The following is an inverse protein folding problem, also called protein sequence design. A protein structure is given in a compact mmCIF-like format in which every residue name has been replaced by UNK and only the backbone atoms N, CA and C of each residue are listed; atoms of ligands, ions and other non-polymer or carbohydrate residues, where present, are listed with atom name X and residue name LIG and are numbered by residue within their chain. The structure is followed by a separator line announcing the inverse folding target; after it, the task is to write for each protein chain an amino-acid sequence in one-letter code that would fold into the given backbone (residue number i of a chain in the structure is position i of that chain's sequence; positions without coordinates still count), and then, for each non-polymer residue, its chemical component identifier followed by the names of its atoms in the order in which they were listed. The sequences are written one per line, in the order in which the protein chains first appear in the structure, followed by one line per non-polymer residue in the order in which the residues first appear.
data_IF_009306102152
#
_entry.id   IF_009306102152
#
_cell.length_a   1.000
_cell.length_b   1.000
_cell.length_c   1.000
_cell.angle_alpha   90.00
_cell.angle_beta   90.00
_cell.angle_gamma   90.00
#
_symmetry.space_group_name_H-M   'P 1'
#
loop_
_entity.id
_entity.type
_entity.pdbx_description
1 polymer ?
#
# COMPACT_ATOMS: atom_id res chain seq x y z
N UNK A 1 -1.31 -27.17 31.45
CA UNK A 1 -0.04 -27.45 30.49
C UNK A 1 -0.35 -26.43 29.27
N UNK A 2 0.18 -25.32 29.39
CA UNK A 2 -0.48 -24.40 28.43
C UNK A 2 0.53 -24.41 27.57
N UNK A 3 0.70 -24.79 26.39
CA UNK A 3 1.81 -24.70 25.16
C UNK A 3 1.98 -22.93 25.52
N UNK A 4 3.61 -23.05 25.15
CA UNK A 4 4.16 -21.73 24.68
C UNK A 4 3.44 -20.78 23.53
N UNK A 5 2.94 -19.61 23.43
CA UNK A 5 2.62 -18.76 23.02
C UNK A 5 3.72 -18.70 21.64
N UNK A 6 3.73 -19.20 19.97
CA UNK A 6 4.54 -19.08 19.38
C UNK A 6 5.09 -17.64 19.33
N UNK A 7 6.36 -17.35 19.73
CA UNK A 7 7.04 -16.19 19.29
C UNK A 7 6.94 -15.49 18.30
N UNK A 8 6.18 -14.40 18.44
CA UNK A 8 6.03 -13.79 16.45
C UNK A 8 7.63 -13.82 16.08
N UNK A 9 7.46 -14.30 14.76
CA UNK A 9 8.72 -14.07 13.95
C UNK A 9 9.63 -13.29 13.84
N UNK A 10 10.46 -13.04 14.50
CA UNK A 10 11.44 -11.23 14.24
C UNK A 10 11.41 -11.18 12.56
N UNK A 11 11.22 -9.59 12.97
CA UNK A 11 11.37 -8.67 11.89
C UNK A 11 12.75 -9.22 10.78
N UNK A 12 12.00 -9.64 9.82
CA UNK A 12 13.26 -9.20 8.87
C UNK A 12 14.02 -8.32 8.67
N UNK A 13 15.24 -8.19 7.87
CA UNK A 13 16.03 -7.23 7.74
C UNK A 13 15.49 -6.24 6.96
N UNK A 14 15.44 -4.93 7.17
CA UNK A 14 15.29 -3.83 6.37
C UNK A 14 14.96 -3.91 4.92
N UNK A 15 14.77 -4.09 3.69
CA UNK A 15 14.44 -4.21 2.66
C UNK A 15 15.41 -3.67 1.69
N UNK A 16 16.01 -3.05 2.04
CA UNK A 16 17.16 -1.94 1.19
C UNK A 16 16.93 -2.35 -0.62
N UNK A 17 17.01 -3.36 -1.08
CA UNK A 17 16.30 -3.57 -2.62
C UNK A 17 15.35 -2.93 -3.16
N UNK A 18 14.24 -2.58 -1.94
CA UNK A 18 13.24 -1.74 -2.65
C UNK A 18 13.24 -0.04 -2.40
N UNK A 19 14.28 -0.17 -2.29
CA UNK A 19 14.65 1.57 -2.18
C UNK A 19 14.72 2.08 -3.73
N UNK A 20 14.21 2.90 -4.68
CA UNK A 20 14.43 3.30 -5.60
C UNK A 20 14.08 4.97 -5.54
N UNK A 21 14.61 6.06 -6.45
CA UNK A 21 14.18 7.26 -7.29
C UNK A 21 13.06 7.34 -8.41
N UNK A 22 12.13 7.59 -8.13
CA UNK A 22 11.30 7.54 -9.17
C UNK A 22 10.74 9.14 -9.73
N UNK A 23 10.87 9.04 -11.09
CA UNK A 23 10.06 10.43 -11.43
C UNK A 23 8.81 10.29 -12.07
N UNK A 24 7.80 11.35 -11.66
CA UNK A 24 6.25 11.81 -11.94
C UNK A 24 6.22 11.89 -13.67
N UNK A 25 5.12 11.40 -13.46
CA UNK A 25 4.28 12.42 -15.06
C UNK A 25 4.48 13.89 -15.34
N UNK A 26 4.78 14.51 -14.06
CA UNK A 26 4.62 16.07 -14.17
C UNK A 26 6.32 16.60 -13.82
N UNK A 27 7.22 15.49 -13.84
CA UNK A 27 8.97 15.37 -13.44
C UNK A 27 8.83 15.46 -12.36
N UNK A 28 8.23 15.69 -11.08
CA UNK A 28 8.08 15.36 -10.07
C UNK A 28 8.96 14.41 -9.19
N UNK A 29 10.26 14.64 -8.57
CA UNK A 29 11.45 13.47 -8.15
C UNK A 29 10.35 12.64 -6.87
N UNK A 30 10.60 11.69 -6.65
CA UNK A 30 9.84 10.88 -5.38
C UNK A 30 11.15 9.68 -5.07
N UNK A 31 10.98 9.33 -3.57
CA UNK A 31 11.63 8.14 -3.42
C UNK A 31 10.72 6.94 -2.98
N UNK A 32 10.78 5.82 -3.17
CA UNK A 32 10.37 4.91 -2.84
C UNK A 32 10.97 4.11 -2.00
N UNK A 33 10.54 3.74 -0.79
CA UNK A 33 11.32 2.56 0.19
C UNK A 33 10.18 2.38 1.12
N UNK A 34 10.45 0.77 1.89
CA UNK A 34 9.89 0.21 2.59
C UNK A 34 9.62 1.45 3.70
N UNK A 35 8.59 1.35 4.54
CA UNK A 35 8.34 1.92 5.56
C UNK A 35 9.33 1.77 7.08
N UNK A 36 9.50 2.75 7.70
CA UNK A 36 10.12 2.77 9.07
C UNK A 36 9.32 2.85 10.16
N UNK A 37 9.37 2.18 11.20
CA UNK A 37 8.92 2.68 12.74
C UNK A 37 8.94 4.38 13.13
N UNK A 38 10.04 4.76 12.55
CA UNK A 38 9.97 6.31 13.00
C UNK A 38 9.04 7.26 12.17
N UNK A 39 8.51 6.62 11.12
CA UNK A 39 7.41 7.17 10.06
C UNK A 39 6.28 7.22 10.83
N UNK A 40 5.67 6.70 12.32
CA UNK A 40 4.79 7.02 12.62
C UNK A 40 4.29 8.79 12.53
N UNK A 41 5.16 9.66 12.83
CA UNK A 41 4.41 10.49 12.65
C UNK A 41 4.08 11.29 11.27
N UNK A 42 5.26 10.48 10.47
CA UNK A 42 4.88 11.32 8.94
C UNK A 42 3.67 10.42 8.13
N UNK A 43 3.08 9.71 9.14
CA UNK A 43 1.72 8.96 8.70
C UNK A 43 0.80 9.39 9.29
N UNK A 44 0.86 10.24 10.55
CA UNK A 44 0.16 11.08 10.95
C UNK A 44 0.14 12.55 10.03
N UNK A 45 0.85 13.18 9.97
CA UNK A 45 0.97 14.26 9.09
C UNK A 45 0.41 13.98 7.52
N UNK A 46 0.58 13.01 7.26
CA UNK A 46 0.18 12.60 5.85
C UNK A 46 -1.24 12.22 5.78
N UNK A 47 -2.24 11.58 6.68
CA UNK A 47 -3.43 11.58 6.84
C UNK A 47 -3.98 12.78 7.35
N UNK A 48 -3.52 13.97 7.93
CA UNK A 48 -3.86 15.46 8.18
C UNK A 48 -3.80 16.50 6.53
N UNK A 49 -3.27 15.64 5.72
CA UNK A 49 -2.84 16.25 4.66
C UNK A 49 -4.15 15.74 3.45
N UNK A 50 -4.88 14.24 4.00
CA UNK A 50 -5.87 14.35 3.04
C UNK A 50 -7.23 14.54 2.65
N UNK A 51 -7.77 14.80 1.86
CA UNK A 51 -9.26 15.57 1.81
C UNK A 51 -10.20 14.36 2.90
N UNK A 52 -10.95 15.03 3.20
CA UNK A 52 -12.16 13.64 3.75
C UNK A 52 -12.44 12.30 2.60
N UNK A 53 -12.54 13.05 1.42
CA UNK A 53 -12.63 11.96 0.51
C UNK A 53 -11.81 10.71 0.20
N UNK A 54 -10.23 11.28 -0.02
CA UNK A 54 -9.20 10.21 -0.05
C UNK A 54 -9.21 9.35 1.66
N UNK A 55 -9.37 9.77 2.28
CA UNK A 55 -8.87 9.26 3.91
C UNK A 55 -10.66 8.73 3.63
N UNK A 56 -12.02 8.59 2.85
CA UNK A 56 -12.97 7.77 3.42
C UNK A 56 -12.78 6.83 2.44
N UNK A 57 -12.24 6.66 1.25
CA UNK A 57 -11.84 6.27 -0.03
C UNK A 57 -11.02 5.02 0.58
N UNK A 58 -9.86 5.22 1.51
CA UNK A 58 -9.00 4.57 2.00
C UNK A 58 -9.33 3.56 3.30
N UNK A 59 -10.08 4.26 4.25
CA UNK A 59 -10.21 3.57 5.88
C UNK A 59 -11.62 3.22 5.81
N UNK A 60 -12.55 3.39 4.69
CA UNK A 60 -14.06 3.33 4.83
C UNK A 60 -14.69 3.70 5.99
N UNK A 61 -14.05 5.13 6.89
CA UNK A 61 -14.27 5.97 8.04
C UNK A 61 -13.81 7.03 7.86
N UNK A 62 -14.75 8.15 8.54
CA UNK A 62 -13.55 9.80 8.71
C UNK A 62 -13.37 9.84 9.96
N UNK A 63 -12.31 10.13 10.20
CA UNK A 63 -11.67 10.16 11.20
C UNK A 63 -10.92 11.30 11.05
N UNK A 64 -10.73 12.30 12.55
CA UNK A 64 -10.65 13.99 13.01
C UNK A 64 -8.82 13.98 12.59
N UNK A 65 -8.25 12.80 12.95
CA UNK A 65 -6.86 12.51 12.83
C UNK A 65 -6.60 11.01 12.82
N UNK A 66 -5.52 10.21 12.41
CA UNK A 66 -5.23 9.02 12.38
C UNK A 66 -4.46 8.76 13.80
N UNK A 67 -5.49 7.65 14.60
CA UNK A 67 -5.33 7.19 15.74
C UNK A 67 -3.57 6.72 16.04
N UNK A 68 -2.75 6.91 16.94
CA UNK A 68 -1.71 6.33 17.23
C UNK A 68 -1.41 4.79 17.25
N UNK A 69 -2.20 3.95 17.59
CA UNK A 69 -2.36 2.84 17.29
C UNK A 69 -2.20 2.03 15.84
N UNK A 70 -3.26 2.72 15.75
CA UNK A 70 -3.13 2.71 13.95
C UNK A 70 -1.67 2.96 13.26
N UNK A 71 -1.15 4.72 13.65
CA UNK A 71 0.01 5.14 13.08
C UNK A 71 0.99 3.93 13.27
N UNK A 72 1.27 3.57 14.41
CA UNK A 72 1.95 2.42 14.85
C UNK A 72 2.06 1.09 14.60
N UNK A 73 0.41 0.52 14.18
CA UNK A 73 0.54 -0.73 13.75
C UNK A 73 0.76 -0.69 12.00
N UNK A 74 0.92 0.26 11.60
CA UNK A 74 0.74 0.94 10.27
C UNK A 74 2.96 0.85 9.86
N UNK A 75 3.46 1.46 10.58
CA UNK A 75 4.80 1.87 10.57
C UNK A 75 5.27 0.54 10.96
N UNK A 76 4.80 -0.10 11.86
CA UNK A 76 5.87 -1.58 12.38
C UNK A 76 5.33 -2.78 11.51
N UNK A 77 5.99 -2.95 10.82
CA UNK A 77 5.77 -4.35 9.92
C UNK A 77 6.99 -5.18 9.86
N UNK A 78 6.95 -6.55 9.30
CA UNK A 78 7.87 -7.20 9.54
C UNK A 78 8.81 -7.61 8.48
N UNK A 79 8.09 -6.93 7.29
CA UNK A 79 8.92 -6.97 6.00
C UNK A 79 8.75 -8.28 5.30
N UNK A 80 7.96 -9.22 5.64
CA UNK A 80 7.21 -10.39 5.06
C UNK A 80 6.18 -10.92 4.75
N UNK A 81 5.50 -11.07 6.20
CA UNK A 81 3.85 -10.61 5.49
C UNK A 81 3.15 -9.93 5.72
N UNK A 82 3.72 -8.75 5.92
CA UNK A 82 3.32 -7.60 6.19
C UNK A 82 4.52 -6.56 5.87
N UNK A 83 4.04 -5.77 4.50
CA UNK A 83 4.95 -4.74 4.21
C UNK A 83 4.04 -3.35 3.57
N UNK A 84 4.98 -2.03 3.87
CA UNK A 84 4.36 -1.35 2.96
C UNK A 84 5.49 -0.47 2.52
N UNK A 85 4.93 0.13 1.37
CA UNK A 85 6.29 1.02 0.77
C UNK A 85 5.59 2.35 0.88
N UNK A 86 6.46 3.71 1.30
CA UNK A 86 5.85 4.76 1.27
C UNK A 86 6.91 5.84 0.39
N UNK A 87 6.14 6.76 -0.45
CA UNK A 87 6.64 7.93 -1.55
C UNK A 87 6.97 8.74 -0.71
N UNK A 88 7.85 9.57 -0.94
CA UNK A 88 8.54 10.39 0.22
C UNK A 88 9.30 11.80 -1.01
N UNK A 89 9.07 12.48 -0.07
CA UNK A 89 10.19 13.89 -0.97
C UNK A 89 10.57 14.63 -0.35
N UNK A 90 11.03 14.98 -0.56
CA UNK A 90 12.55 16.30 0.03
C UNK A 90 11.47 17.35 0.18
N UNK A 91 11.49 18.03 1.22
CA UNK A 91 11.24 19.63 1.76
C UNK A 91 12.41 20.65 2.09
N UNK A 92 12.04 21.88 2.31
CA UNK A 92 13.21 22.50 3.22
C UNK A 92 13.07 22.38 4.64
N UNK A 93 11.74 22.05 5.06
CA UNK A 93 11.93 21.33 6.79
C UNK A 93 11.83 19.79 6.77
N UNK A 94 12.26 19.04 5.76
CA UNK A 94 12.55 17.61 5.81
C UNK A 94 11.82 17.07 5.31
N UNK A 95 11.74 15.70 5.44
CA UNK A 95 11.17 14.70 4.07
C UNK A 95 9.77 14.34 4.53
N UNK A 96 8.38 14.78 3.66
CA UNK A 96 7.54 14.50 3.49
C UNK A 96 7.02 12.83 2.84
N UNK A 97 5.86 12.57 3.53
CA UNK A 97 5.35 11.52 2.91
C UNK A 97 4.38 11.85 2.14
N UNK A 98 4.04 11.47 1.03
CA UNK A 98 2.67 11.80 -0.23
C UNK A 98 2.44 10.07 -0.60
N UNK A 99 2.29 9.40 -0.16
CA UNK A 99 1.68 7.91 -0.83
C UNK A 99 2.03 7.04 -0.19
N UNK A 100 1.27 5.66 0.10
CA UNK A 100 1.93 4.77 0.62
C UNK A 100 1.01 3.37 0.13
N UNK A 101 1.61 1.89 -0.10
CA UNK A 101 0.92 1.35 -0.73
C UNK A 101 1.65 -0.02 -0.04
N UNK A 102 0.74 -1.07 0.71
CA UNK A 102 1.09 -1.89 1.55
C UNK A 102 0.16 -3.54 0.92
N UNK A 103 0.93 -4.27 1.09
CA UNK A 103 -0.11 -5.75 1.75
C UNK A 103 -0.11 -5.98 3.20
N UNK A 104 -0.96 -6.97 3.37
CA UNK A 104 -1.00 -7.53 4.94
C UNK A 104 -1.75 -8.76 4.41
N UNK A 105 -1.64 -9.96 5.48
CA UNK A 105 -2.05 -11.44 5.31
C UNK A 105 -3.54 -11.42 5.19
N UNK A 106 -4.28 -12.17 3.82
CA UNK A 106 -5.48 -12.05 3.68
C UNK A 106 -6.38 -13.22 4.44
N UNK A 107 -7.40 -13.22 4.27
CA UNK A 107 -8.18 -14.42 5.07
C UNK A 107 -7.77 -15.88 4.57
N UNK A 108 -7.68 -15.74 3.30
CA UNK A 108 -7.67 -17.04 2.62
C UNK A 108 -5.98 -17.32 2.77
N UNK A 109 -5.46 -18.51 2.45
CA UNK A 109 -4.02 -18.81 2.53
C UNK A 109 -3.16 -18.47 0.80
N UNK A 110 -2.33 -18.13 1.25
CA UNK A 110 -1.31 -17.40 0.09
C UNK A 110 -1.98 -16.31 -1.04
N UNK A 111 -2.80 -15.32 0.13
CA UNK A 111 -3.25 -14.13 -0.43
C UNK A 111 -3.09 -13.39 0.21
N UNK A 112 -2.82 -12.25 -0.28
CA UNK A 112 -2.58 -10.73 0.39
C UNK A 112 -3.84 -9.74 0.60
N UNK A 113 -3.98 -8.92 1.28
CA UNK A 113 -4.84 -7.91 1.18
C UNK A 113 -3.62 -6.83 0.75
N UNK A 114 -4.17 -5.85 -0.15
CA UNK A 114 -3.12 -4.95 -0.77
C UNK A 114 -4.83 -3.43 -0.56
N UNK A 115 -3.72 -2.41 0.10
CA UNK A 115 -4.17 -1.31 0.47
C UNK A 115 -3.60 0.18 -0.22
N UNK A 116 -4.40 0.86 -0.73
CA UNK A 116 -3.20 2.59 -1.51
C UNK A 116 -3.73 3.32 -0.65
N UNK A 117 -3.00 4.66 -0.68
CA UNK A 117 -3.53 5.82 -0.53
C UNK A 117 -2.19 6.86 -0.99
N UNK A 118 -2.51 7.95 -1.58
CA UNK A 118 -2.18 9.15 -2.86
C UNK A 118 -2.80 10.22 -2.05
N UNK A 119 -1.49 11.32 -1.75
CA UNK A 119 -2.17 12.68 -1.04
C UNK A 119 -2.64 13.18 -2.38
N UNK A 120 -3.88 14.10 -2.21
CA UNK A 120 -4.81 15.00 -3.30
C UNK A 120 -3.73 14.91 -4.59
N UNK A 121 -2.98 16.28 -3.96
CA UNK A 121 -2.29 16.95 -5.19
C UNK A 121 -0.94 16.14 -5.24
N UNK A 122 -0.90 14.67 -5.62
CA UNK A 122 -0.10 13.55 -5.69
C UNK A 122 -0.93 12.83 -7.14
N UNK A 123 -2.44 13.06 -6.41
CA UNK A 123 -2.90 12.07 -7.66
C UNK A 123 -2.60 11.92 -9.47
N UNK A 124 -3.33 11.08 -9.87
CA UNK A 124 -2.68 11.16 -11.20
C UNK A 124 -1.61 11.56 -12.07
N UNK A 125 -0.44 11.44 -11.12
CA UNK A 125 0.90 11.84 -11.56
C UNK A 125 1.20 10.35 -11.85
N UNK A 126 0.34 9.18 -11.79
CA UNK A 126 1.15 7.65 -11.41
C UNK A 126 1.53 7.11 -10.57
N UNK A 127 1.94 7.83 -9.51
CA UNK A 127 2.36 7.27 -8.21
C UNK A 127 1.35 6.37 -7.83
N UNK A 128 0.34 5.53 -7.92
CA UNK A 128 -0.72 4.75 -7.33
C UNK A 128 -0.24 3.76 -8.46
N UNK A 129 -0.12 4.06 -9.63
CA UNK A 129 0.73 2.99 -10.23
C UNK A 129 2.17 2.27 -9.77
N UNK A 130 2.67 3.07 -10.08
CA UNK A 130 4.07 2.81 -9.29
C UNK A 130 4.19 2.05 -7.56
N UNK A 131 3.12 2.25 -6.92
CA UNK A 131 3.06 2.22 -5.40
C UNK A 131 2.58 0.40 -5.52
N UNK A 132 1.30 0.23 -6.94
CA UNK A 132 0.74 -0.82 -7.11
C UNK A 132 1.73 -1.93 -7.41
N UNK A 133 2.63 -1.44 -8.39
CA UNK A 133 3.62 -2.44 -9.04
C UNK A 133 4.66 -2.96 -8.09
N UNK A 134 4.65 -1.74 -7.49
CA UNK A 134 6.38 -2.36 -6.97
C UNK A 134 5.50 -2.99 -5.64
N UNK A 135 4.34 -3.07 -4.84
CA UNK A 135 3.80 -3.66 -3.61
C UNK A 135 3.53 -5.13 -4.00
N UNK A 136 3.40 -5.17 -6.01
CA UNK A 136 3.10 -6.81 -6.34
C UNK A 136 4.06 -7.71 -6.37
N UNK A 137 5.00 -6.52 -6.89
CA UNK A 137 6.63 -7.03 -7.44
C UNK A 137 6.89 -8.05 -5.80
N UNK A 138 7.21 -7.01 -5.06
CA UNK A 138 7.64 -7.27 -3.42
C UNK A 138 7.15 -8.28 -2.91
N UNK A 139 5.54 -8.63 -3.29
CA UNK A 139 4.82 -9.89 -2.38
C UNK A 139 5.16 -11.18 -3.58
N UNK A 140 5.52 -10.96 -4.56
CA UNK A 140 6.03 -12.14 -5.45
C UNK A 140 7.05 -12.76 -5.28
N UNK A 141 8.01 -11.59 -4.88
CA UNK A 141 9.15 -12.13 -4.75
C UNK A 141 9.00 -12.62 -3.18
N UNK A 142 8.53 -12.83 -2.42
CA UNK A 142 7.91 -13.26 -0.98
C UNK A 142 6.82 -14.22 -1.02
N UNK A 143 6.40 -15.02 -2.15
CA UNK A 143 5.83 -15.99 -2.48
C UNK A 143 4.37 -15.55 -2.33
N UNK A 144 3.91 -14.57 -2.28
CA UNK A 144 2.34 -14.44 -2.77
C UNK A 144 2.31 -13.97 -4.29
N UNK A 145 1.10 -14.78 -4.63
CA UNK A 145 0.69 -14.62 -6.06
C UNK A 145 -0.72 -13.89 -6.47
N UNK A 146 -1.69 -13.98 -5.01
CA UNK A 146 -2.87 -13.82 -5.00
C UNK A 146 -3.02 -12.80 -4.04
N UNK A 147 -3.76 -11.09 -4.73
CA UNK A 147 -3.82 -10.26 -4.03
C UNK A 147 -5.40 -10.00 -4.18
N UNK A 148 -5.66 -9.43 -2.65
CA UNK A 148 -7.12 -8.76 -2.98
C UNK A 148 -7.54 -7.65 -2.52
N UNK A 149 -7.97 -6.41 -3.25
CA UNK A 149 -8.02 -5.22 -2.87
C UNK A 149 -9.72 -4.82 -2.26
N UNK A 150 -9.87 -4.25 -1.22
CA UNK A 150 -11.42 -3.56 -1.54
C UNK A 150 -11.30 -2.23 -1.64
N UNK A 151 -12.24 -1.64 -1.99
CA UNK A 151 -12.37 -0.77 -2.56
C UNK A 151 -13.80 0.25 -2.83
N UNK A 152 -14.06 1.27 -2.88
CA UNK A 152 -16.01 1.80 -2.50
C UNK A 152 -15.87 1.65 -3.98
N UNK A 153 -17.32 1.21 -4.35
CA UNK A 153 -17.59 0.97 -5.42
C UNK A 153 -17.74 1.74 -6.39
N UNK A 154 -17.80 3.41 -6.23
CA UNK A 154 -17.94 4.59 -7.08
C UNK A 154 -15.84 5.09 -6.76
N UNK A 155 -15.42 4.20 -6.33
CA UNK A 155 -13.87 4.11 -6.57
C UNK A 155 -13.50 4.08 -7.62
N UNK A 156 -14.10 4.69 -9.54
CA UNK A 156 -13.63 4.60 -10.47
C UNK A 156 -12.03 4.20 -11.04
N UNK A 157 -11.15 5.24 -10.22
CA UNK A 157 -10.42 5.89 -10.60
C UNK A 157 -9.30 4.27 -10.10
N UNK A 158 -9.27 3.94 -8.75
CA UNK A 158 -8.64 2.51 -8.07
C UNK A 158 -9.33 1.11 -9.13
N UNK A 159 -10.67 1.15 -9.36
CA UNK A 159 -11.02 0.03 -9.80
C UNK A 159 -10.01 0.34 -11.15
N UNK A 160 -10.40 0.97 -12.17
CA UNK A 160 -9.57 1.16 -13.46
C UNK A 160 -8.13 0.41 -13.19
N UNK A 161 -7.37 1.35 -12.09
CA UNK A 161 -6.15 1.15 -11.89
C UNK A 161 -5.74 -0.87 -11.59
N UNK A 162 -6.53 -1.29 -10.85
CA UNK A 162 -6.46 -2.74 -11.05
C UNK A 162 -6.75 -3.17 -12.27
N UNK A 163 -8.21 -3.29 -13.02
CA UNK A 163 -8.01 -3.36 -14.24
C UNK A 163 -7.02 -3.59 -15.07
N UNK A 164 -6.60 -2.30 -15.26
CA UNK A 164 -5.17 -1.98 -16.10
C UNK A 164 -3.74 -2.31 -15.57
N UNK A 165 -3.67 -3.01 -14.66
CA UNK A 165 -2.13 -3.14 -14.01
C UNK A 165 -2.48 -4.60 -13.46
N UNK A 166 -3.43 -5.11 -13.76
CA UNK A 166 -3.12 -6.56 -13.31
C UNK A 166 -4.24 -7.49 -13.90
N UNK A 167 -4.20 -8.82 -13.41
CA UNK A 167 -4.60 -9.83 -13.93
C UNK A 167 -6.07 -10.16 -13.25
N UNK A 168 -7.42 -9.42 -13.37
CA UNK A 168 -8.39 -9.45 -12.40
C UNK A 168 -8.75 -10.90 -12.46
N UNK A 169 -9.19 -11.68 -11.52
CA UNK A 169 -9.84 -13.34 -11.18
C UNK A 169 -11.31 -12.78 -10.74
N UNK A 170 -12.02 -12.12 -9.75
CA UNK A 170 -13.10 -12.05 -9.16
C UNK A 170 -13.11 -10.68 -8.96
N UNK A 171 -14.38 -10.24 -8.97
CA UNK A 171 -15.26 -8.76 -8.65
C UNK A 171 -16.37 -9.16 -8.23
N UNK A 172 -16.56 -8.54 -6.43
CA UNK A 172 -18.07 -8.46 -5.96
C UNK A 172 -18.29 -7.11 -5.24
N UNK A 173 -19.25 -6.90 -5.33
CA UNK A 173 -19.84 -5.68 -5.02
C UNK A 173 -20.85 -5.73 -3.85
N UNK A 174 -20.79 -5.47 -2.60
CA UNK A 174 -21.91 -5.72 -1.38
C UNK A 174 -21.70 -4.60 -0.64
N UNK A 175 -23.14 -4.01 -0.27
CA UNK A 175 -22.84 -2.79 0.51
C UNK A 175 -21.84 -1.53 0.18
N UNK A 176 -21.87 -1.09 -1.17
CA UNK A 176 -21.43 -0.21 -1.74
C UNK A 176 -19.65 -0.45 -1.55
N UNK A 177 -19.06 -1.34 -1.12
CA UNK A 177 -18.01 -2.01 -1.11
C UNK A 177 -17.63 -3.04 -2.19
N UNK A 178 -16.83 -2.70 -3.28
CA UNK A 178 -16.11 -3.73 -4.36
C UNK A 178 -15.07 -4.10 -3.56
N UNK A 179 -14.91 -5.82 -3.49
CA UNK A 179 -14.03 -6.46 -3.29
C UNK A 179 -12.93 -7.21 -5.05
N UNK A 180 -12.50 -6.85 -4.62
CA UNK A 180 -11.36 -7.65 -6.42
C UNK A 180 -10.15 -8.28 -5.87
N UNK A 181 -10.18 -9.70 -6.44
CA UNK A 181 -9.08 -10.83 -6.16
C UNK A 181 -8.66 -10.22 -7.02
N UNK A 182 -7.39 -10.38 -7.69
CA UNK A 182 -6.22 -10.44 -8.90
C UNK A 182 -5.06 -11.12 -8.71
N UNK A 183 -4.44 -11.35 -9.61
CA UNK A 183 -2.54 -11.60 -9.32
C UNK A 183 -2.08 -10.79 -10.37
N UNK A 184 -0.96 -10.28 -10.42
CA UNK A 184 0.03 -9.66 -10.69
C UNK A 184 -0.09 -10.36 -12.84
N UNK A 185 0.12 -9.40 -13.13
CA UNK A 185 0.14 -9.57 -14.67
C UNK A 185 1.53 -10.68 -15.40
N UNK A 186 1.33 -11.58 -15.72
CA UNK A 186 2.90 -12.32 -16.04
C UNK A 186 3.35 -11.12 -17.26
N UNK A 187 4.64 -10.66 -16.91
CA UNK A 187 5.09 -9.77 -17.99
C UNK A 187 5.71 -10.66 -19.03
N UNK A 188 4.87 -10.44 -20.45
CA UNK A 188 5.12 -10.87 -21.66
C UNK A 188 6.41 -11.37 -21.67
N UNK A 189 7.15 -12.75 -21.51
CA UNK A 189 8.76 -12.74 -21.13
C UNK A 189 8.75 -12.50 -23.58
N UNK A 190 9.16 -11.38 -23.49
CA UNK A 190 9.42 -11.76 -25.03
C UNK A 190 10.60 -12.43 -25.04
N UNK A 191 10.79 -13.35 -26.05
CA UNK A 191 11.25 -14.46 -26.81
C UNK A 191 11.87 -13.67 -27.73
#
# INVERSE_FOLDING_TARGET
MTEPDAAAPSPAPYPTELVRAVVLKNGAHVRIRPIRPDDEPRLVELYGRLSRHTAYQRFFTVMRRLPPDWAHFFANVDYRRRLALVAERDTPTGVQLVGVGRYEPGEEPDTAEVAFVVEDGWQGLGLGAVLLADVLRAGVARGIHRFRAFTLADNYRMLRLLSELTAVRERKTEEGVTSVLFEPRREATTA
#
